data_IF_275507012370
#
_entry.id   IF_275507012370
#
_cell.length_a   1.000
_cell.length_b   1.000
_cell.length_c   1.000
_cell.angle_alpha   90.00
_cell.angle_beta   90.00
_cell.angle_gamma   90.00
#
_symmetry.space_group_name_H-M   'P 1'
#
loop_
_entity.id
_entity.type
_entity.pdbx_description
1 polymer ?
#
# COMPACT_ATOMS: atom_id res chain seq x y z
N UNK A 1 2.43 42.95 75.90
CA UNK A 1 2.86 42.49 74.98
C UNK A 1 1.99 41.87 74.05
N UNK A 2 2.56 41.30 72.60
CA UNK A 2 1.91 41.58 71.64
C UNK A 2 1.65 40.05 71.06
N UNK A 3 0.37 39.52 70.61
CA UNK A 3 -0.09 38.26 69.91
C UNK A 3 -0.47 38.16 68.84
N UNK A 4 -0.47 38.43 67.34
CA UNK A 4 -1.74 38.47 66.67
C UNK A 4 -2.10 37.08 66.25
N UNK A 5 -3.34 37.27 65.80
CA UNK A 5 -3.93 35.91 64.97
C UNK A 5 -5.18 36.44 63.90
N UNK A 6 -5.56 37.00 63.13
CA UNK A 6 -5.23 36.32 61.89
C UNK A 6 -6.93 35.76 61.57
N UNK A 7 -7.67 36.86 60.93
CA UNK A 7 -8.59 36.26 59.73
C UNK A 7 -8.59 35.54 58.88
N UNK A 8 -8.93 33.94 59.12
CA UNK A 8 -8.93 33.26 58.13
C UNK A 8 -10.66 33.05 58.32
N UNK A 9 -11.11 33.53 56.72
CA UNK A 9 -12.12 32.98 56.23
C UNK A 9 -12.74 33.53 55.25
N UNK A 10 -12.09 33.88 54.35
CA UNK A 10 -12.13 34.84 52.73
C UNK A 10 -12.33 33.21 52.09
N UNK A 11 -13.44 33.23 51.31
CA UNK A 11 -13.24 32.69 49.87
C UNK A 11 -13.41 30.53 50.05
N UNK A 12 -14.13 30.18 50.25
CA UNK A 12 -14.39 28.44 49.53
C UNK A 12 -15.42 28.53 48.65
N UNK A 13 -15.13 29.93 47.70
CA UNK A 13 -16.19 30.04 46.64
C UNK A 13 -15.36 29.56 45.02
N UNK A 14 -14.51 29.24 45.19
CA UNK A 14 -13.66 28.90 43.95
C UNK A 14 -12.83 27.65 43.59
N UNK A 15 -13.32 26.76 43.83
CA UNK A 15 -13.01 25.04 43.48
C UNK A 15 -14.04 24.30 42.63
N UNK A 16 -14.84 25.12 42.30
CA UNK A 16 -15.55 24.21 41.21
C UNK A 16 -15.16 24.77 39.75
N UNK A 17 -14.09 24.61 39.54
CA UNK A 17 -13.15 24.70 38.46
C UNK A 17 -13.42 23.29 37.51
N UNK A 18 -14.44 23.16 37.25
CA UNK A 18 -15.02 22.68 35.85
C UNK A 18 -13.77 21.95 35.27
N UNK A 19 -13.97 20.98 35.54
CA UNK A 19 -12.85 20.07 34.83
C UNK A 19 -13.79 19.85 33.30
N UNK A 20 -13.93 20.61 32.70
CA UNK A 20 -13.76 20.41 31.19
C UNK A 20 -12.49 19.84 30.54
N UNK A 21 -12.26 18.88 31.08
CA UNK A 21 -11.77 18.16 30.06
C UNK A 21 -12.44 18.36 28.66
N UNK A 22 -11.63 18.81 27.85
CA UNK A 22 -11.66 19.34 26.58
C UNK A 22 -12.03 17.59 25.85
N UNK A 23 -13.36 17.32 25.89
CA UNK A 23 -13.56 15.71 25.17
C UNK A 23 -12.96 16.51 23.43
N UNK A 24 -12.11 16.15 23.13
CA UNK A 24 -11.90 16.39 21.25
C UNK A 24 -13.12 15.00 20.69
N UNK A 25 -14.02 15.74 20.44
CA UNK A 25 -15.05 14.59 20.06
C UNK A 25 -14.73 13.79 19.16
N UNK A 26 -15.16 12.02 19.40
CA UNK A 26 -15.01 10.87 18.72
C UNK A 26 -15.49 10.96 17.30
N UNK A 27 -15.80 12.11 16.64
CA UNK A 27 -16.29 12.45 15.55
C UNK A 27 -14.61 12.66 14.57
N UNK A 28 -14.20 13.39 15.23
CA UNK A 28 -13.07 13.53 14.47
C UNK A 28 -12.09 12.38 14.15
N UNK A 29 -11.57 11.70 15.03
CA UNK A 29 -11.27 10.20 14.97
C UNK A 29 -12.05 8.89 13.99
N UNK A 30 -13.30 9.18 13.72
CA UNK A 30 -14.15 8.55 12.76
C UNK A 30 -13.94 9.41 11.21
N UNK A 31 -13.76 10.50 11.39
CA UNK A 31 -13.30 11.15 9.88
C UNK A 31 -11.75 11.23 9.40
N UNK A 32 -11.02 11.28 10.13
CA UNK A 32 -9.67 10.02 9.95
C UNK A 32 -9.71 9.01 9.46
N UNK A 33 -10.62 7.90 10.15
CA UNK A 33 -10.26 6.54 10.28
C UNK A 33 -10.91 6.66 8.40
N UNK A 34 -12.06 7.14 8.17
CA UNK A 34 -13.08 6.84 6.66
C UNK A 34 -11.73 7.58 5.57
N UNK A 35 -11.00 8.65 6.08
CA UNK A 35 -9.86 9.25 5.41
C UNK A 35 -8.99 8.09 4.56
N UNK A 36 -8.35 7.62 5.62
CA UNK A 36 -7.75 6.71 5.37
C UNK A 36 -8.27 5.43 4.99
N UNK A 37 -9.39 4.99 4.94
CA UNK A 37 -10.16 3.66 4.40
C UNK A 37 -10.54 4.07 2.75
N UNK A 38 -10.73 5.81 2.57
CA UNK A 38 -11.02 5.70 1.11
C UNK A 38 -9.23 5.88 0.45
N UNK A 39 -8.44 6.19 1.42
CA UNK A 39 -6.87 6.51 0.35
C UNK A 39 -6.65 5.00 0.16
N UNK A 40 -7.06 3.81 0.88
CA UNK A 40 -6.56 2.68 0.65
C UNK A 40 -7.61 1.92 -0.41
N UNK A 41 -8.24 2.79 -0.69
CA UNK A 41 -9.49 2.49 -1.77
C UNK A 41 -8.82 2.81 -3.22
N UNK A 42 -7.92 3.79 -3.44
CA UNK A 42 -7.31 4.63 -4.31
C UNK A 42 -6.50 3.40 -5.46
N UNK A 43 -5.99 4.37 -6.62
CA UNK A 43 -5.20 3.88 -7.55
C UNK A 43 -3.78 3.85 -6.91
N UNK A 44 -3.21 2.86 -6.46
CA UNK A 44 -2.04 2.30 -5.84
C UNK A 44 -1.79 0.82 -6.16
N UNK A 45 0.01 0.62 -6.16
CA UNK A 45 0.44 -0.29 -6.58
C UNK A 45 0.21 -1.67 -5.42
N UNK A 46 -0.66 -2.80 -6.34
CA UNK A 46 -0.99 -4.12 -5.12
C UNK A 46 -0.23 -4.73 -5.58
N UNK A 47 -0.29 -6.30 -5.09
CA UNK A 47 0.57 -7.33 -5.55
C UNK A 47 -0.45 -8.34 -6.20
N UNK A 48 0.41 -8.23 -7.83
CA UNK A 48 0.04 -9.11 -8.61
C UNK A 48 0.37 -10.61 -8.57
N UNK A 49 -0.10 -11.57 -9.08
CA UNK A 49 0.75 -12.65 -9.49
C UNK A 49 0.95 -12.67 -10.93
N UNK A 50 2.38 -12.73 -10.97
CA UNK A 50 2.91 -12.73 -12.56
C UNK A 50 3.51 -13.87 -12.85
N UNK A 51 3.32 -14.66 -14.11
CA UNK A 51 3.58 -15.90 -14.21
C UNK A 51 4.99 -15.70 -14.70
N UNK A 52 6.10 -16.62 -14.37
CA UNK A 52 7.79 -16.23 -15.47
C UNK A 52 7.32 -16.56 -16.88
N UNK A 53 6.99 -17.31 -17.15
CA UNK A 53 7.01 -17.09 -18.29
C UNK A 53 6.77 -15.91 -19.35
N UNK A 54 5.51 -14.72 -18.58
CA UNK A 54 5.10 -13.64 -18.98
C UNK A 54 6.30 -12.47 -18.80
N UNK A 55 7.35 -12.73 -18.49
CA UNK A 55 8.63 -12.09 -18.61
C UNK A 55 9.54 -12.45 -18.89
N UNK A 56 9.30 -13.74 -19.79
CA UNK A 56 10.49 -13.73 -20.93
C UNK A 56 10.34 -12.83 -22.10
N UNK A 57 11.17 -12.42 -22.59
CA UNK A 57 11.01 -11.96 -24.07
C UNK A 57 10.63 -12.76 -25.30
N UNK A 58 9.70 -12.38 -25.77
CA UNK A 58 9.07 -13.84 -27.15
C UNK A 58 10.20 -14.37 -27.98
N UNK A 59 11.38 -13.61 -27.93
CA UNK A 59 12.66 -14.21 -28.35
C UNK A 59 13.29 -15.11 -27.44
N UNK A 60 13.24 -15.44 -26.42
CA UNK A 60 13.94 -16.16 -25.47
C UNK A 60 13.58 -18.06 -25.76
N UNK A 61 14.73 -18.66 -25.78
CA UNK A 61 14.54 -20.21 -26.03
C UNK A 61 14.56 -20.59 -24.62
N UNK A 62 13.86 -20.18 -23.60
CA UNK A 62 13.35 -20.38 -22.46
C UNK A 62 11.53 -20.71 -22.62
N UNK A 63 11.08 -19.98 -23.84
CA UNK A 63 9.82 -19.55 -23.70
C UNK A 63 9.05 -21.09 -23.95
N UNK A 64 9.14 -22.00 -24.92
CA UNK A 64 9.05 -23.25 -24.53
C UNK A 64 9.34 -24.52 -23.68
N UNK A 65 9.75 -23.79 -22.83
CA UNK A 65 10.47 -24.67 -21.39
C UNK A 65 9.20 -25.00 -20.21
N UNK A 66 9.22 -26.11 -20.33
CA UNK A 66 7.79 -26.29 -19.52
C UNK A 66 7.58 -25.99 -18.15
N UNK A 67 8.94 -25.93 -17.32
CA UNK A 67 9.29 -26.06 -15.52
C UNK A 67 9.96 -25.04 -15.40
N UNK A 68 9.43 -23.47 -14.95
CA UNK A 68 10.06 -22.79 -14.50
C UNK A 68 9.41 -23.11 -12.88
N UNK A 69 10.88 -22.73 -11.56
CA UNK A 69 10.57 -22.76 -10.44
C UNK A 69 11.11 -21.69 -9.78
N UNK A 70 10.07 -20.90 -9.20
CA UNK A 70 8.69 -20.75 -9.02
C UNK A 70 7.90 -20.97 -10.25
N UNK A 71 6.97 -20.92 -10.72
CA UNK A 71 5.94 -20.42 -11.99
C UNK A 71 5.76 -19.27 -12.03
N UNK A 72 5.32 -18.69 -10.70
CA UNK A 72 4.52 -17.45 -10.52
C UNK A 72 5.62 -16.54 -9.74
N UNK A 73 5.27 -15.30 -9.60
CA UNK A 73 5.91 -14.54 -9.12
C UNK A 73 5.15 -13.35 -8.16
N UNK A 74 5.01 -13.08 -7.08
CA UNK A 74 4.54 -11.97 -6.37
C UNK A 74 4.98 -10.28 -6.67
N UNK A 75 4.28 -9.52 -7.53
CA UNK A 75 5.04 -8.28 -8.39
C UNK A 75 3.91 -7.22 -7.99
N UNK A 76 4.07 -6.29 -7.32
CA UNK A 76 3.67 -4.92 -7.19
C UNK A 76 3.07 -4.12 -8.43
N UNK A 77 2.17 -4.64 -9.20
CA UNK A 77 1.43 -3.63 -9.91
C UNK A 77 0.30 -2.44 -9.56
N UNK A 78 -0.42 -1.67 -10.94
CA UNK A 78 -1.12 -1.00 -10.47
C UNK A 78 -1.90 -1.68 -11.29
N UNK A 79 -3.70 -1.47 -10.79
CA UNK A 79 -4.35 -1.99 -10.59
C UNK A 79 -5.47 -1.29 -11.45
N UNK A 80 -5.30 -1.77 -13.10
CA UNK A 80 -6.10 -1.03 -14.09
C UNK A 80 -7.54 -0.47 -14.34
N UNK A 81 -8.09 -2.27 -13.35
CA UNK A 81 -9.76 -1.99 -13.49
C UNK A 81 -9.81 -1.18 -12.30
N UNK A 82 -9.54 -0.68 -11.10
CA UNK A 82 -9.32 0.21 -10.14
C UNK A 82 -10.31 1.43 -10.99
N UNK A 83 -12.25 0.78 -9.98
CA UNK A 83 -12.97 1.89 -10.33
C UNK A 83 -12.97 3.34 -10.10
N UNK A 84 -12.57 3.52 -8.55
CA UNK A 84 -11.72 4.81 -8.07
C UNK A 84 -10.95 5.86 -9.18
N UNK A 85 -10.74 5.46 -10.45
CA UNK A 85 -10.17 6.28 -11.20
C UNK A 85 -10.93 7.08 -12.06
N UNK A 86 -12.79 6.56 -12.11
CA UNK A 86 -13.54 7.55 -13.25
C UNK A 86 -14.73 6.89 -12.06
N UNK A 87 -15.37 7.85 -11.76
CA UNK A 87 -16.74 7.72 -11.71
C UNK A 87 -17.79 8.58 -10.29
N UNK A 88 -17.23 9.67 -10.48
CA UNK A 88 -17.59 11.20 -10.21
C UNK A 88 -18.42 11.68 -11.31
N UNK A 89 -19.94 11.45 -11.73
CA UNK A 89 -21.03 12.55 -12.35
C UNK A 89 -20.38 12.21 -14.26
N UNK A 90 -20.32 11.04 -14.45
CA UNK A 90 -20.33 11.12 -16.35
C UNK A 90 -19.13 11.72 -16.83
N UNK A 91 -18.05 11.87 -16.08
CA UNK A 91 -15.90 12.25 -16.76
C UNK A 91 -15.61 10.85 -17.25
N UNK A 92 -14.81 10.97 -18.23
CA UNK A 92 -14.10 9.76 -18.92
C UNK A 92 -13.91 8.76 -17.96
N UNK A 93 -13.48 7.97 -18.67
CA UNK A 93 -13.02 6.79 -17.63
C UNK A 93 -11.36 6.74 -17.35
N UNK A 94 -10.82 7.03 -16.41
CA UNK A 94 -9.37 6.91 -16.12
C UNK A 94 -9.22 5.79 -15.72
N UNK A 95 -7.89 5.28 -15.81
CA UNK A 95 -6.96 4.62 -15.66
C UNK A 95 -6.05 4.80 -14.94
N UNK A 96 -6.02 3.36 -13.44
CA UNK A 96 -4.95 3.70 -13.00
C UNK A 96 -3.27 2.90 -13.29
N UNK A 97 -2.51 3.94 -13.75
CA UNK A 97 -1.57 4.06 -14.32
C UNK A 97 0.08 4.08 -13.34
N UNK A 98 0.78 3.29 -13.85
CA UNK A 98 2.42 3.29 -12.42
C UNK A 98 2.97 5.03 -12.91
N UNK A 99 3.46 6.14 -12.44
CA UNK A 99 4.11 7.17 -12.25
C UNK A 99 5.64 6.43 -11.77
N UNK A 100 5.60 5.52 -11.20
CA UNK A 100 7.21 5.16 -10.75
C UNK A 100 7.47 3.91 -10.62
N UNK A 101 8.14 3.14 -11.18
CA UNK A 101 8.69 1.57 -11.17
C UNK A 101 10.50 1.71 -10.73
N UNK A 102 10.83 0.33 -10.69
CA UNK A 102 11.94 -0.08 -10.33
C UNK A 102 11.53 -1.45 -10.85
N UNK A 103 13.07 -1.94 -11.28
CA UNK A 103 13.43 -3.61 -11.62
C UNK A 103 14.36 -4.08 -10.60
N UNK A 104 13.83 -5.33 -10.44
CA UNK A 104 14.02 -5.98 -9.26
C UNK A 104 14.29 -7.59 -10.03
N UNK A 105 15.33 -7.42 -9.61
CA UNK A 105 15.95 -9.37 -10.44
C UNK A 105 15.44 -10.62 -9.13
N UNK A 106 15.24 -11.50 -9.55
CA UNK A 106 15.40 -12.49 -8.96
C UNK A 106 15.61 -13.73 -9.64
N UNK A 107 16.10 -15.11 -9.22
CA UNK A 107 16.50 -16.27 -9.54
C UNK A 107 15.44 -17.10 -9.74
N UNK A 108 15.21 -18.09 -10.57
CA UNK A 108 14.25 -18.76 -11.07
C UNK A 108 15.12 -20.01 -11.51
N UNK A 109 14.52 -21.49 -11.35
CA UNK A 109 15.38 -22.53 -11.55
C UNK A 109 14.05 -23.19 -12.81
N UNK A 110 14.83 -23.47 -13.93
CA UNK A 110 14.20 -24.74 -14.30
C UNK A 110 15.24 -25.84 -15.07
N UNK A 111 14.31 -26.56 -15.77
CA UNK A 111 15.03 -27.68 -15.92
C UNK A 111 15.46 -28.12 -17.89
N UNK A 112 16.57 -28.61 -18.02
CA UNK A 112 16.27 -29.06 -19.37
C UNK A 112 16.15 -30.36 -19.60
N UNK A 113 15.31 -30.60 -21.19
CA UNK A 113 15.14 -31.81 -21.67
C UNK A 113 16.16 -33.21 -21.81
N UNK A 114 17.28 -32.63 -20.94
CA UNK A 114 18.05 -34.10 -21.49
C UNK A 114 18.02 -34.78 -20.31
N UNK A 115 18.85 -35.72 -20.65
CA UNK A 115 18.68 -37.49 -19.91
C UNK A 115 20.46 -37.86 -19.81
N UNK A 116 20.17 -37.70 -17.97
CA UNK A 116 19.36 -36.73 -17.38
C UNK A 116 18.77 -35.31 -17.38
N UNK A 117 18.13 -34.75 -16.92
CA UNK A 117 17.75 -33.62 -16.75
C UNK A 117 18.47 -33.04 -15.79
N UNK A 118 18.70 -32.07 -16.30
CA UNK A 118 20.01 -30.82 -15.43
C UNK A 118 19.05 -29.57 -14.80
N UNK A 119 19.09 -29.20 -13.75
CA UNK A 119 18.31 -27.97 -13.08
C UNK A 119 19.75 -26.78 -13.38
N UNK A 120 18.87 -26.20 -14.06
CA UNK A 120 19.61 -24.27 -14.16
C UNK A 120 18.51 -23.68 -13.64
N UNK A 121 19.67 -22.25 -13.14
CA UNK A 121 19.20 -21.30 -12.96
C UNK A 121 19.48 -19.94 -13.55
N UNK A 122 18.14 -19.18 -13.28
CA UNK A 122 18.50 -17.68 -14.42
C UNK A 122 18.35 -16.91 -13.59
N UNK A 123 18.97 -15.46 -13.88
CA UNK A 123 18.27 -14.38 -13.09
C UNK A 123 17.37 -13.86 -14.36
N UNK A 124 16.13 -13.65 -13.10
CA UNK A 124 15.51 -12.77 -14.45
C UNK A 124 14.55 -11.55 -13.22
N UNK A 125 14.02 -10.54 -14.23
CA UNK A 125 13.88 -9.27 -13.88
C UNK A 125 12.16 -9.09 -13.72
N UNK A 126 11.53 -8.63 -12.93
CA UNK A 126 10.46 -7.87 -12.80
C UNK A 126 10.05 -6.05 -13.13
N UNK A 127 9.67 -5.51 -13.69
CA UNK A 127 9.33 -4.37 -13.45
C UNK A 127 8.44 -4.02 -12.27
N UNK A 128 8.66 -3.41 -10.92
CA UNK A 128 7.40 -2.94 -9.94
C UNK A 128 7.21 -2.06 -9.44
N UNK A 129 5.99 -1.76 -9.95
CA UNK A 129 5.33 -0.75 -9.86
C UNK A 129 5.65 0.33 -8.33
N UNK A 130 6.43 1.24 -7.77
CA UNK A 130 6.24 2.17 -6.72
C UNK A 130 5.36 3.25 -6.36
N UNK A 131 4.79 3.80 -7.28
CA UNK A 131 3.79 4.98 -7.35
C UNK A 131 2.46 4.33 -8.55
N UNK A 132 1.66 4.89 -8.45
CA UNK A 132 0.68 4.76 -9.17
C UNK A 132 -0.12 6.47 -9.46
N UNK A 133 -0.68 6.63 -10.54
CA UNK A 133 -1.83 7.98 -10.23
C UNK A 133 -3.01 7.25 -11.04
N UNK A 134 -4.20 7.99 -11.72
CA UNK A 134 -5.24 8.18 -12.54
C UNK A 134 -5.11 9.14 -13.52
N UNK A 135 -5.19 8.67 -14.31
CA UNK A 135 -4.83 9.30 -15.92
C UNK A 135 -6.35 9.17 -16.37
N UNK A 136 -6.62 10.05 -17.01
CA UNK A 136 -7.59 10.28 -17.81
C UNK A 136 -7.06 10.04 -19.59
#
# INVERSE_FOLDING_TARGET
>A
MQTRVCSILVVWVVLAMVNHAVSLPSHHLSIVKQVEELQELGCQPVLKKVKVTDLLDPADDLVDMIMFYPHAVAVRRCDEDCSYCGNNHGSIRGHCIATASEKKSFVVAYYDLSLPPKKHHRMMTAIVHTKCSCKS
#
